data_IF_013633392402
#
_entry.id   IF_013633392402
#
_cell.length_a   1.000
_cell.length_b   1.000
_cell.length_c   1.000
_cell.angle_alpha   90.00
_cell.angle_beta   90.00
_cell.angle_gamma   90.00
#
_symmetry.space_group_name_H-M   'P 1'
#
loop_
_entity.id
_entity.type
_entity.pdbx_description
1 polymer ?
#
# COMPACT_ATOMS: atom_id res chain seq x y z
N UNK A 1 -20.12 50.72 -18.83
CA UNK A 1 -18.56 50.41 -19.18
C UNK A 1 -18.66 48.87 -19.18
N UNK A 2 -17.81 48.48 -20.24
CA UNK A 2 -17.46 46.97 -20.46
C UNK A 2 -16.08 46.99 -20.20
N UNK A 3 -15.38 45.81 -19.60
CA UNK A 3 -13.87 45.71 -19.82
C UNK A 3 -13.89 44.40 -19.55
N UNK A 4 -12.48 43.98 -20.30
CA UNK A 4 -12.38 42.47 -20.55
C UNK A 4 -10.86 42.09 -19.61
N UNK A 5 -11.08 41.57 -18.74
CA UNK A 5 -10.16 40.97 -17.59
C UNK A 5 -9.19 39.75 -18.00
N UNK A 6 -7.99 39.81 -18.42
CA UNK A 6 -7.41 38.30 -18.73
C UNK A 6 -6.43 38.02 -17.45
N UNK A 7 -6.95 36.72 -17.32
CA UNK A 7 -6.23 36.09 -15.91
C UNK A 7 -5.05 35.30 -16.28
N UNK A 8 -4.04 35.48 -15.59
CA UNK A 8 -3.07 35.06 -15.23
C UNK A 8 -2.54 33.71 -14.70
N UNK A 9 -3.19 33.40 -13.61
CA UNK A 9 -3.22 32.13 -12.52
C UNK A 9 -4.21 31.51 -12.08
N UNK A 10 -5.44 32.52 -12.04
CA UNK A 10 -7.10 32.27 -11.66
C UNK A 10 -7.79 31.44 -12.58
N UNK A 11 -8.19 30.73 -12.41
CA UNK A 11 -9.52 30.08 -13.25
C UNK A 11 -10.74 31.09 -13.53
N UNK A 12 -11.30 31.56 -14.38
CA UNK A 12 -12.13 32.49 -14.89
C UNK A 12 -13.77 31.94 -14.46
N UNK A 13 -14.08 30.98 -14.53
CA UNK A 13 -15.27 30.13 -14.00
C UNK A 13 -15.72 30.70 -12.71
N UNK A 14 -14.41 30.04 -11.37
CA UNK A 14 -14.43 30.13 -9.79
C UNK A 14 -14.40 31.62 -9.61
N UNK A 15 -13.87 32.44 -10.80
CA UNK A 15 -14.02 33.82 -10.22
C UNK A 15 -15.02 34.67 -10.36
N UNK A 16 -15.80 34.34 -11.52
CA UNK A 16 -17.05 34.90 -12.26
C UNK A 16 -18.20 34.54 -10.79
N UNK A 17 -18.19 33.09 -10.36
CA UNK A 17 -18.90 32.56 -9.58
C UNK A 17 -18.53 33.53 -8.00
N UNK A 18 -17.58 33.72 -7.43
CA UNK A 18 -16.76 34.31 -6.46
C UNK A 18 -17.46 36.17 -6.49
N UNK A 19 -16.98 36.65 -7.80
CA UNK A 19 -17.78 38.09 -8.51
C UNK A 19 -19.38 38.13 -8.12
N UNK A 20 -19.83 37.02 -8.49
CA UNK A 20 -21.26 37.56 -8.35
C UNK A 20 -21.88 36.99 -6.79
N UNK A 21 -21.37 36.30 -5.93
CA UNK A 21 -21.89 36.19 -4.63
C UNK A 21 -20.93 37.76 -3.97
N UNK A 22 -20.03 38.27 -4.56
CA UNK A 22 -19.62 39.83 -3.60
C UNK A 22 -20.56 41.02 -4.17
N UNK A 23 -20.45 41.04 -5.38
CA UNK A 23 -21.16 42.29 -5.92
C UNK A 23 -22.58 41.92 -6.01
N UNK A 24 -23.27 40.75 -6.23
CA UNK A 24 -24.63 40.39 -6.03
C UNK A 24 -24.88 41.15 -4.87
N UNK A 25 -24.47 41.10 -4.10
CA UNK A 25 -24.69 41.34 -2.23
C UNK A 25 -24.66 43.09 -1.87
N UNK A 26 -23.67 43.34 -3.04
CA UNK A 26 -23.43 44.72 -2.68
C UNK A 26 -24.40 45.92 -3.48
N UNK A 27 -24.34 44.94 -4.68
CA UNK A 27 -25.35 45.45 -5.07
C UNK A 27 -27.34 45.79 -4.62
N UNK A 28 -27.57 44.73 -3.47
CA UNK A 28 -28.50 44.26 -2.45
C UNK A 28 -28.28 45.32 -1.43
N UNK A 29 -27.42 45.50 -0.94
CA UNK A 29 -27.25 46.47 0.01
C UNK A 29 -27.31 48.26 0.25
N UNK A 30 -26.96 48.17 -1.22
CA UNK A 30 -27.34 49.77 -1.43
C UNK A 30 -28.88 50.34 -1.80
N UNK A 31 -29.82 49.15 -1.63
CA UNK A 31 -31.24 49.23 -2.02
C UNK A 31 -31.71 49.51 -0.67
N UNK A 32 -30.98 49.14 0.67
CA UNK A 32 -31.15 48.79 2.12
C UNK A 32 -31.58 50.28 2.33
N UNK A 33 -31.62 51.66 2.17
CA UNK A 33 -31.85 52.54 3.17
C UNK A 33 -33.39 54.01 2.61
N UNK A 34 -34.53 53.16 3.94
CA UNK A 34 -35.22 54.01 3.98
C UNK A 34 -36.20 53.93 3.68
N UNK A 35 -37.57 52.94 4.47
CA UNK A 35 -39.15 52.91 4.01
C UNK A 35 -39.67 54.46 4.07
N UNK A 36 -39.86 54.96 2.64
CA UNK A 36 -40.41 56.17 2.49
C UNK A 36 -40.94 56.52 1.46
N UNK A 37 -42.11 56.28 0.58
CA UNK A 37 -42.80 56.68 -0.38
C UNK A 37 -42.18 57.49 -1.39
N UNK A 38 -42.27 56.63 -2.98
CA UNK A 38 -41.92 57.45 -3.77
C UNK A 38 -41.03 56.75 -4.77
N UNK A 39 -42.03 56.35 -5.58
CA UNK A 39 -41.38 55.05 -6.83
C UNK A 39 -40.62 56.10 -8.06
N UNK A 40 -39.22 56.43 -7.43
CA UNK A 40 -38.47 56.55 -8.31
C UNK A 40 -37.41 55.51 -8.86
N UNK A 41 -37.72 55.21 -10.16
CA UNK A 41 -37.16 54.32 -11.01
C UNK A 41 -35.47 54.45 -11.00
N UNK A 42 -34.68 54.42 -9.45
CA UNK A 42 -33.43 54.10 -9.77
C UNK A 42 -33.10 53.05 -10.69
N UNK A 43 -31.98 53.31 -11.70
CA UNK A 43 -31.23 52.18 -12.58
C UNK A 43 -30.88 51.07 -11.01
N UNK A 44 -31.15 49.85 -11.26
CA UNK A 44 -30.09 48.65 -10.53
C UNK A 44 -28.91 48.85 -10.88
N UNK A 45 -27.85 49.21 -10.30
CA UNK A 45 -26.53 48.96 -10.74
C UNK A 45 -26.72 47.78 -11.36
N UNK A 46 -26.84 47.55 -13.43
CA UNK A 46 -26.11 46.41 -13.67
C UNK A 46 -25.07 45.79 -13.62
N UNK A 47 -24.69 45.04 -12.73
CA UNK A 47 -22.88 44.49 -12.99
C UNK A 47 -23.11 42.96 -13.38
N UNK A 48 -22.91 42.87 -14.05
CA UNK A 48 -22.93 41.02 -14.87
C UNK A 48 -21.37 40.69 -15.12
N UNK A 49 -21.11 39.53 -14.78
CA UNK A 49 -19.99 39.07 -15.00
C UNK A 49 -19.87 37.72 -15.86
N UNK A 50 -19.53 37.34 -16.74
CA UNK A 50 -19.51 36.26 -17.83
C UNK A 50 -17.84 36.34 -17.83
N UNK A 51 -17.90 34.57 -17.91
CA UNK A 51 -16.46 33.37 -18.40
C UNK A 51 -16.34 33.33 -19.33
N UNK A 52 -15.27 33.68 -19.98
CA UNK A 52 -14.93 33.23 -21.19
C UNK A 52 -13.57 32.24 -21.31
N UNK A 53 -13.84 30.62 -20.86
CA UNK A 53 -12.98 29.36 -20.69
C UNK A 53 -12.00 29.57 -21.49
N UNK A 54 -12.13 29.62 -23.23
CA UNK A 54 -11.40 29.61 -24.06
C UNK A 54 -10.20 30.68 -24.00
N UNK A 55 -10.49 31.66 -23.27
CA UNK A 55 -9.18 32.84 -23.48
C UNK A 55 -9.16 33.05 -21.91
N UNK A 56 -9.61 32.01 -21.08
CA UNK A 56 -9.54 32.67 -19.23
C UNK A 56 -9.56 34.16 -18.96
N UNK A 57 -10.52 34.73 -19.55
CA UNK A 57 -10.61 36.09 -19.02
C UNK A 57 -12.20 36.57 -18.66
N UNK A 58 -12.19 37.28 -18.11
CA UNK A 58 -13.74 38.07 -17.20
C UNK A 58 -14.06 39.09 -18.44
N UNK A 59 -15.45 38.69 -18.81
CA UNK A 59 -16.04 40.54 -19.05
C UNK A 59 -16.98 40.77 -18.03
N UNK A 60 -16.44 41.53 -17.42
CA UNK A 60 -16.97 42.69 -16.48
C UNK A 60 -17.91 43.71 -17.16
N UNK A 61 -19.20 43.77 -16.91
CA UNK A 61 -19.59 45.30 -17.04
C UNK A 61 -20.74 45.82 -16.42
N UNK A 62 -20.64 47.38 -15.93
CA UNK A 62 -20.92 47.56 -14.70
C UNK A 62 -20.86 49.12 -14.73
N UNK A 63 -21.17 49.63 -13.61
CA UNK A 63 -20.83 50.96 -13.34
C UNK A 63 -19.63 51.32 -13.11
N UNK A 64 -18.81 52.56 -13.00
CA UNK A 64 -17.27 52.51 -13.37
C UNK A 64 -16.43 51.94 -11.97
N UNK A 65 -17.36 52.53 -10.53
CA UNK A 65 -16.89 52.22 -9.30
C UNK A 65 -16.75 50.95 -8.95
N UNK A 66 -18.36 50.09 -9.60
CA UNK A 66 -17.98 48.30 -9.40
C UNK A 66 -16.98 47.32 -10.27
N UNK A 67 -17.06 48.32 -11.43
CA UNK A 67 -15.91 47.99 -12.26
C UNK A 67 -14.30 47.95 -11.75
N UNK A 68 -13.84 49.14 -10.74
CA UNK A 68 -12.54 49.42 -10.23
C UNK A 68 -12.90 48.26 -9.51
N UNK A 69 -13.49 48.35 -8.29
CA UNK A 69 -13.82 47.33 -7.45
C UNK A 69 -13.85 45.66 -7.38
N UNK A 70 -14.38 45.34 -8.71
CA UNK A 70 -14.16 44.20 -9.18
C UNK A 70 -12.40 43.95 -10.06
N UNK A 71 -11.81 44.82 -10.54
CA UNK A 71 -10.93 44.68 -10.82
C UNK A 71 -9.50 44.61 -9.37
N UNK A 72 -9.83 45.25 -8.72
CA UNK A 72 -9.19 45.38 -7.28
C UNK A 72 -9.18 43.85 -6.66
N UNK A 73 -10.36 43.34 -6.47
CA UNK A 73 -10.76 41.99 -6.28
C UNK A 73 -10.30 40.77 -7.03
N UNK A 74 -10.23 41.09 -8.13
CA UNK A 74 -9.45 40.09 -9.37
C UNK A 74 -7.60 39.81 -9.01
N UNK A 75 -7.24 41.28 -8.87
CA UNK A 75 -5.98 41.74 -8.95
C UNK A 75 -5.68 41.11 -7.53
N UNK A 76 -6.06 41.04 -6.41
CA UNK A 76 -6.04 40.39 -5.33
C UNK A 76 -6.11 38.86 -5.11
N UNK A 77 -7.08 38.29 -6.26
CA UNK A 77 -7.46 36.56 -6.34
C UNK A 77 -6.64 36.26 -7.57
N UNK A 78 -5.97 36.50 -8.44
CA UNK A 78 -5.47 36.26 -9.51
C UNK A 78 -3.45 36.34 -9.57
N UNK A 79 -3.67 35.17 -8.20
CA UNK A 79 -2.20 35.08 -7.42
C UNK A 79 -1.36 34.08 -8.20
N UNK A 80 -0.25 33.43 -8.13
CA UNK A 80 0.35 32.20 -8.40
C UNK A 80 -0.21 31.18 -7.21
N UNK A 81 -0.60 30.00 -7.58
CA UNK A 81 -0.71 29.05 -6.37
C UNK A 81 0.42 28.48 -6.09
N UNK A 82 0.89 28.16 -4.69
CA UNK A 82 1.92 27.35 -4.54
C UNK A 82 2.11 25.87 -4.64
N UNK A 83 2.77 25.09 -4.90
CA UNK A 83 2.11 23.69 -5.16
C UNK A 83 3.15 23.08 -4.29
N UNK A 84 2.60 21.95 -3.37
CA UNK A 84 3.40 20.88 -2.51
C UNK A 84 3.57 20.27 -3.27
N UNK A 85 5.13 19.53 -3.05
CA UNK A 85 5.52 18.02 -3.26
C UNK A 85 5.53 17.33 -2.19
N UNK A 86 4.85 16.23 -2.21
CA UNK A 86 4.27 15.13 -0.98
C UNK A 86 5.21 13.88 -1.44
N UNK A 87 5.78 13.77 -0.52
CA UNK A 87 6.43 12.17 -0.19
C UNK A 87 6.10 11.62 0.99
N UNK A 88 5.61 10.35 0.04
CA UNK A 88 4.95 9.71 1.40
C UNK A 88 6.26 8.54 1.18
N UNK A 89 6.46 7.37 2.46
CA UNK A 89 6.93 6.46 3.13
C UNK A 89 6.44 5.07 3.59
N UNK A 90 6.14 3.96 3.16
CA UNK A 90 5.65 3.27 4.12
C UNK A 90 7.00 1.92 3.97
N UNK A 91 6.57 1.83 5.37
CA UNK A 91 7.70 0.47 5.58
C UNK A 91 7.59 -0.54 6.49
N UNK A 92 7.50 -1.58 5.67
CA UNK A 92 6.77 -3.06 6.46
C UNK A 92 7.89 -3.63 6.82
N UNK A 93 8.11 -4.48 7.79
CA UNK A 93 9.14 -5.04 8.16
C UNK A 93 8.51 -6.41 9.01
N UNK A 94 8.79 -7.85 8.43
CA UNK A 94 7.83 -8.82 8.56
C UNK A 94 9.32 -9.46 8.60
N UNK A 95 9.58 -10.72 10.61
CA UNK A 95 10.04 -11.47 11.17
C UNK A 95 9.58 -12.82 11.21
N UNK A 96 10.07 -13.66 10.65
CA UNK A 96 9.10 -15.25 11.00
C UNK A 96 10.62 -15.76 11.17
N UNK A 97 10.04 -16.25 12.99
CA UNK A 97 11.10 -17.48 13.40
C UNK A 97 10.40 -18.75 13.87
N UNK A 98 10.36 -19.70 12.97
CA UNK A 98 9.70 -21.35 13.52
C UNK A 98 10.83 -22.06 14.14
N UNK A 99 10.31 -23.26 14.56
CA UNK A 99 11.36 -23.62 15.71
C UNK A 99 10.62 -25.02 16.02
N UNK A 100 10.71 -26.28 15.49
CA UNK A 100 10.46 -27.21 15.92
C UNK A 100 11.21 -28.65 16.41
N UNK A 101 11.03 -28.95 17.38
CA UNK A 101 11.51 -30.04 17.79
C UNK A 101 10.94 -31.14 18.38
N UNK A 102 11.11 -32.59 18.05
CA UNK A 102 10.17 -33.65 18.25
C UNK A 102 11.00 -35.05 18.08
N UNK A 103 10.93 -35.74 19.52
CA UNK A 103 11.13 -36.76 19.13
C UNK A 103 10.47 -38.15 19.29
N UNK A 104 10.46 -38.74 18.10
CA UNK A 104 9.14 -40.10 18.48
C UNK A 104 9.95 -41.51 18.32
N UNK A 105 9.27 -42.25 18.61
CA UNK A 105 9.64 -43.80 19.35
C UNK A 105 8.21 -44.40 19.19
N UNK A 106 8.94 -45.82 18.51
CA UNK A 106 8.17 -46.85 18.10
C UNK A 106 8.83 -48.27 18.59
N UNK A 107 7.48 -49.28 19.06
CA UNK A 107 8.07 -50.23 19.88
C UNK A 107 6.98 -51.07 18.85
N UNK A 108 7.55 -52.01 18.30
CA UNK A 108 6.16 -53.30 17.77
C UNK A 108 7.09 -54.89 18.20
N UNK A 109 5.86 -55.85 17.92
CA UNK A 109 6.54 -57.26 17.93
C UNK A 109 5.80 -57.95 17.17
N UNK A 110 6.58 -58.61 16.39
CA UNK A 110 6.29 -59.24 15.22
C UNK A 110 6.26 -61.04 15.37
N UNK A 111 6.46 -61.11 16.80
CA UNK A 111 6.42 -62.55 16.87
C UNK A 111 5.63 -63.39 16.81
N UNK A 112 4.23 -62.65 16.38
CA UNK A 112 2.99 -63.80 16.58
C UNK A 112 2.02 -62.98 15.26
N UNK A 113 0.84 -63.87 14.93
CA UNK A 113 -0.15 -63.30 14.30
C UNK A 113 -0.87 -62.43 14.46
N UNK A 114 -0.56 -61.51 15.39
CA UNK A 114 -0.89 -59.89 15.59
C UNK A 114 -0.15 -59.32 15.83
N UNK A 115 0.96 -58.08 15.58
CA UNK A 115 1.51 -57.46 15.49
C UNK A 115 1.31 -56.02 16.22
N UNK A 116 1.54 -56.10 17.90
CA UNK A 116 1.23 -54.85 18.79
C UNK A 116 1.68 -53.90 18.68
N UNK A 117 2.12 -52.64 17.96
CA UNK A 117 2.60 -51.93 17.65
C UNK A 117 2.22 -50.48 19.00
N UNK A 118 3.07 -50.33 19.53
CA UNK A 118 3.52 -48.62 20.22
C UNK A 118 3.90 -47.80 19.71
N UNK A 119 3.75 -46.34 19.92
CA UNK A 119 4.79 -45.62 19.39
C UNK A 119 3.90 -44.23 19.91
N UNK A 120 4.89 -43.36 19.72
CA UNK A 120 4.40 -41.61 20.23
C UNK A 120 4.25 -41.30 18.54
N UNK A 121 3.27 -40.59 17.78
CA UNK A 121 2.80 -39.72 16.91
C UNK A 121 2.94 -38.53 17.23
N UNK A 122 3.58 -37.71 16.77
CA UNK A 122 3.40 -35.76 16.72
C UNK A 122 3.23 -35.60 15.36
N UNK A 123 2.03 -35.22 14.57
CA UNK A 123 2.24 -34.60 13.77
C UNK A 123 2.13 -33.03 13.71
N UNK A 124 2.39 -32.34 14.45
CA UNK A 124 2.94 -31.20 14.35
C UNK A 124 4.62 -31.01 14.54
N UNK A 125 5.67 -32.01 13.83
CA UNK A 125 6.44 -32.07 13.41
C UNK A 125 7.16 -32.97 12.22
N UNK A 126 7.30 -32.38 11.03
CA UNK A 126 7.76 -32.83 9.98
C UNK A 126 6.95 -34.33 9.66
N UNK A 127 7.22 -35.38 9.41
CA UNK A 127 7.50 -36.90 9.57
C UNK A 127 6.63 -37.52 10.22
N UNK A 128 5.98 -38.51 10.53
CA UNK A 128 5.46 -39.08 11.40
C UNK A 128 6.29 -40.22 11.27
N UNK A 129 6.94 -40.87 12.35
CA UNK A 129 7.31 -42.18 12.45
C UNK A 129 6.72 -43.43 11.81
N UNK A 130 5.21 -43.44 11.58
CA UNK A 130 4.52 -44.49 10.39
C UNK A 130 5.07 -44.17 8.97
N UNK A 131 4.85 -43.37 8.83
CA UNK A 131 5.50 -43.41 7.47
C UNK A 131 7.02 -43.41 6.83
N UNK A 132 8.02 -43.63 8.43
CA UNK A 132 8.99 -43.80 8.50
C UNK A 132 9.43 -44.90 8.47
N UNK A 133 8.54 -45.82 9.35
CA UNK A 133 8.47 -47.36 9.58
C UNK A 133 8.03 -47.91 8.29
N UNK A 134 6.74 -47.32 7.60
CA UNK A 134 6.34 -47.83 6.19
C UNK A 134 7.63 -47.44 5.61
N UNK A 135 8.09 -46.81 5.05
CA UNK A 135 9.38 -46.70 3.92
C UNK A 135 10.56 -47.98 4.00
N UNK A 136 10.74 -47.63 5.51
CA UNK A 136 11.60 -49.66 6.07
C UNK A 136 11.26 -50.51 6.00
N UNK A 137 9.98 -50.67 6.12
CA UNK A 137 9.15 -51.98 5.65
C UNK A 137 9.01 -52.26 4.18
N UNK A 138 8.56 -51.49 3.27
CA UNK A 138 8.53 -51.28 2.18
C UNK A 138 9.74 -51.67 0.98
N UNK A 139 11.25 -51.16 1.92
CA UNK A 139 12.68 -51.47 1.13
C UNK A 139 12.39 -50.08 0.38
N UNK A 140 11.48 -48.77 0.15
CA UNK A 140 11.01 -47.45 -0.10
C UNK A 140 12.53 -46.47 0.28
N UNK A 141 12.90 -45.68 -0.68
CA UNK A 141 13.39 -44.90 -0.57
C UNK A 141 13.09 -43.38 0.46
N UNK A 142 13.43 -43.63 1.67
CA UNK A 142 13.12 -42.52 2.28
C UNK A 142 13.42 -41.29 1.64
N UNK A 143 12.71 -40.55 1.37
CA UNK A 143 13.08 -39.60 0.79
C UNK A 143 13.11 -38.31 1.84
N UNK A 144 14.58 -37.61 2.07
CA UNK A 144 14.86 -36.74 3.05
C UNK A 144 13.77 -35.88 3.59
N UNK A 145 13.28 -35.73 4.58
CA UNK A 145 12.57 -34.22 5.54
C UNK A 145 13.16 -33.03 4.80
N UNK A 146 11.79 -32.27 4.27
CA UNK A 146 12.16 -31.10 3.34
C UNK A 146 12.41 -30.02 4.87
N UNK A 147 14.05 -29.95 5.06
CA UNK A 147 14.55 -29.09 5.73
C UNK A 147 14.65 -29.56 6.97
N UNK A 148 15.77 -29.26 7.79
CA UNK A 148 16.11 -29.13 9.19
C UNK A 148 17.10 -30.43 9.19
N UNK A 149 17.20 -31.12 10.05
CA UNK A 149 18.05 -32.34 10.81
C UNK A 149 16.91 -33.52 11.06
N UNK A 150 16.96 -34.96 10.43
CA UNK A 150 16.36 -35.98 10.86
C UNK A 150 17.23 -37.00 11.23
N UNK A 151 17.04 -37.43 11.97
CA UNK A 151 18.11 -38.37 12.53
C UNK A 151 17.12 -39.71 13.03
N UNK A 152 17.62 -41.03 12.73
CA UNK A 152 16.37 -42.16 12.75
C UNK A 152 17.26 -43.04 13.49
N UNK A 153 17.16 -43.71 14.51
CA UNK A 153 18.33 -45.35 14.45
C UNK A 153 16.72 -46.34 14.73
N UNK A 154 16.91 -47.60 14.33
CA UNK A 154 15.96 -48.66 14.67
C UNK A 154 16.67 -50.07 14.38
N UNK A 155 15.72 -50.78 14.93
CA UNK A 155 16.23 -52.32 14.60
C UNK A 155 14.56 -53.27 14.44
N UNK A 156 15.19 -54.08 13.36
CA UNK A 156 13.93 -54.90 12.54
C UNK A 156 14.33 -55.97 13.30
N UNK A 157 13.05 -57.22 13.84
CA UNK A 157 13.21 -58.61 14.34
C UNK A 157 12.14 -58.98 13.25
N UNK A 158 12.63 -59.70 12.76
CA UNK A 158 11.45 -60.73 12.22
C UNK A 158 10.32 -61.92 12.88
N UNK A 159 11.44 -62.01 13.86
CA UNK A 159 11.08 -62.86 14.93
C UNK A 159 10.76 -62.39 16.77
N UNK A 160 10.72 -61.13 16.83
CA UNK A 160 10.85 -60.18 18.10
C UNK A 160 10.37 -59.24 17.95
N UNK A 161 10.80 -58.16 18.89
CA UNK A 161 10.84 -56.72 18.87
C UNK A 161 11.72 -56.15 18.14
N UNK A 162 11.17 -54.93 17.60
CA UNK A 162 11.46 -54.43 16.84
C UNK A 162 11.23 -52.75 17.35
N UNK A 163 12.40 -52.15 17.38
CA UNK A 163 11.94 -50.88 17.62
C UNK A 163 12.78 -49.42 16.64
N UNK A 164 12.23 -48.36 16.69
CA UNK A 164 12.68 -47.33 15.73
C UNK A 164 12.71 -45.88 17.25
N UNK A 165 13.73 -45.04 16.86
CA UNK A 165 13.53 -43.83 17.18
C UNK A 165 13.56 -42.61 16.20
N UNK A 166 13.01 -41.60 16.09
CA UNK A 166 13.07 -40.62 15.24
C UNK A 166 13.06 -39.11 15.85
N UNK A 167 14.19 -38.07 15.56
CA UNK A 167 14.73 -37.19 16.00
C UNK A 167 14.63 -36.08 15.26
N UNK A 168 13.58 -35.18 15.34
CA UNK A 168 13.57 -34.15 14.46
C UNK A 168 14.07 -32.86 15.13
N UNK A 169 15.02 -31.99 14.29
CA UNK A 169 14.96 -30.51 14.36
C UNK A 169 15.08 -29.67 13.24
N UNK A 170 14.24 -28.41 13.61
CA UNK A 170 14.00 -27.82 12.34
C UNK A 170 13.94 -26.41 12.53
N UNK A 171 14.48 -25.00 12.60
CA UNK A 171 14.67 -23.72 12.55
C UNK A 171 14.86 -23.11 11.16
N UNK A 172 13.44 -22.27 10.91
CA UNK A 172 13.26 -21.45 10.10
C UNK A 172 13.42 -20.29 10.49
N UNK A 173 13.93 -19.30 9.27
CA UNK A 173 14.38 -17.71 9.66
C UNK A 173 13.61 -17.06 8.24
N UNK A 174 12.97 -16.42 8.50
CA UNK A 174 12.49 -15.46 7.18
C UNK A 174 12.67 -14.13 7.54
N UNK A 175 12.88 -13.19 6.93
CA UNK A 175 12.54 -11.54 6.86
C UNK A 175 12.10 -11.56 5.66
N UNK A 176 11.21 -10.21 5.54
CA UNK A 176 11.00 -9.57 4.67
C UNK A 176 10.98 -7.82 4.99
N UNK A 177 11.63 -6.84 4.00
CA UNK A 177 11.51 -5.49 4.37
C UNK A 177 11.35 -5.16 3.10
N UNK A 178 9.79 -4.15 2.96
CA UNK A 178 9.11 -3.53 2.16
C UNK A 178 9.17 -2.37 2.22
N UNK A 179 10.08 -1.78 1.16
CA UNK A 179 10.27 -0.16 1.27
C UNK A 179 9.38 0.53 0.26
N UNK A 180 7.93 1.19 0.54
CA UNK A 180 7.32 1.58 -0.82
C UNK A 180 7.35 3.63 -0.65
N UNK A 181 8.14 4.49 -1.61
CA UNK A 181 7.87 5.77 -1.65
C UNK A 181 7.34 6.54 -2.68
N UNK A 182 5.75 6.57 -2.76
CA UNK A 182 4.96 7.08 -3.44
C UNK A 182 5.44 8.98 -3.21
N UNK A 183 5.29 9.74 -4.27
CA UNK A 183 5.30 10.78 -4.79
C UNK A 183 4.61 11.58 -5.90
N UNK A 184 3.34 12.79 -4.86
CA UNK A 184 3.30 13.54 -6.16
C UNK A 184 3.45 15.02 -5.36
N UNK A 185 2.94 15.66 -6.90
CA UNK A 185 3.03 17.35 -6.45
C UNK A 185 1.88 17.42 -6.76
N UNK A 186 1.15 18.60 -6.25
CA UNK A 186 -0.36 18.85 -6.07
C UNK A 186 0.22 20.30 -5.71
N UNK A 187 -1.42 21.65 -6.69
CA UNK A 187 -1.68 22.33 -6.42
C UNK A 187 -2.24 22.78 -4.90
N UNK A 188 -1.90 23.80 -4.19
CA UNK A 188 -2.59 23.67 -2.83
C UNK A 188 -4.44 24.36 -3.14
N UNK A 189 -4.85 23.70 -1.69
CA UNK A 189 -6.27 23.26 -2.00
C UNK A 189 -6.56 22.71 -2.66
N UNK A 190 -5.84 21.68 -3.59
CA UNK A 190 -6.16 20.37 -4.67
C UNK A 190 -6.01 19.26 -4.38
N UNK A 191 -7.22 18.43 -4.15
CA UNK A 191 -7.13 17.05 -4.83
C UNK A 191 -6.31 16.56 -5.18
N UNK A 192 -5.55 15.81 -5.48
CA UNK A 192 -4.25 14.35 -5.84
C UNK A 192 -4.06 13.18 -6.24
N UNK A 193 -4.41 12.24 -6.42
CA UNK A 193 -4.26 11.32 -6.53
C UNK A 193 -3.08 10.31 -7.41
N UNK A 194 -2.38 9.23 -6.74
CA UNK A 194 -1.51 8.53 -7.37
C UNK A 194 -1.64 7.43 -7.38
N UNK A 195 -2.07 6.32 -7.87
CA UNK A 195 -2.26 4.84 -8.41
C UNK A 195 -1.35 4.02 -8.84
N UNK A 196 -1.03 3.28 -8.19
CA UNK A 196 0.54 2.65 -8.62
C UNK A 196 0.02 0.80 -8.50
N UNK A 197 -0.16 -0.01 -9.54
CA UNK A 197 -0.95 -1.53 -8.73
C UNK A 197 -0.84 -2.04 -10.40
N UNK A 198 -1.19 -3.39 -10.13
CA UNK A 198 -2.21 -4.13 -11.57
C UNK A 198 -3.53 -4.12 -11.31
N UNK A 199 -4.45 -4.27 -12.85
CA UNK A 199 -5.79 -4.53 -12.84
C UNK A 199 -5.94 -6.26 -12.16
N UNK A 200 -6.65 -6.77 -11.74
CA UNK A 200 -6.77 -7.72 -10.96
C UNK A 200 -8.36 -8.24 -11.43
N UNK A 201 -8.80 -9.50 -12.10
CA UNK A 201 -9.82 -9.82 -12.13
C UNK A 201 -10.61 -10.61 -11.02
N UNK A 202 -11.71 -10.13 -10.63
CA UNK A 202 -12.75 -10.94 -9.62
C UNK A 202 -14.06 -11.48 -10.14
N UNK A 203 -14.64 -12.82 -9.74
CA UNK A 203 -15.30 -13.30 -10.13
C UNK A 203 -16.33 -12.89 -9.07
N UNK A 204 -17.65 -12.42 -9.58
CA UNK A 204 -18.93 -11.92 -8.84
C UNK A 204 -19.74 -12.20 -8.96
N UNK A 205 -19.79 -13.36 -10.17
CA UNK A 205 -21.24 -14.71 -10.15
C UNK A 205 -20.66 -15.28 -10.76
N UNK A 206 -21.23 -16.64 -10.17
CA UNK A 206 -21.18 -18.02 -11.75
C UNK A 206 -22.53 -18.42 -11.30
N UNK A 207 -23.20 -18.13 -12.71
CA UNK A 207 -25.02 -18.93 -12.81
C UNK A 207 -24.49 -20.14 -13.55
N UNK A 208 -25.35 -21.66 -12.91
CA UNK A 208 -25.18 -22.70 -13.44
C UNK A 208 -27.00 -22.93 -13.84
N UNK A 209 -27.36 -22.21 -15.04
CA UNK A 209 -28.77 -22.78 -15.50
C UNK A 209 -28.71 -24.05 -15.51
N UNK A 210 -29.26 -24.95 -14.85
CA UNK A 210 -30.10 -26.55 -14.31
C UNK A 210 -31.28 -26.45 -15.40
N UNK A 211 -31.24 -26.30 -16.29
CA UNK A 211 -32.46 -26.98 -17.47
C UNK A 211 -31.79 -27.97 -18.58
N UNK A 212 -32.81 -28.61 -18.65
CA UNK A 212 -32.46 -29.67 -19.78
C UNK A 212 -31.89 -29.64 -21.19
N UNK A 213 -30.48 -29.60 -21.43
CA UNK A 213 -30.04 -29.50 -22.40
C UNK A 213 -28.87 -28.26 -22.49
N UNK A 214 -28.06 -28.65 -22.77
CA UNK A 214 -26.60 -27.25 -22.52
C UNK A 214 -26.19 -26.67 -21.54
N UNK A 215 -25.73 -27.05 -20.77
CA UNK A 215 -24.88 -25.86 -19.13
C UNK A 215 -24.17 -25.12 -20.19
N UNK A 216 -24.52 -24.12 -20.19
CA UNK A 216 -23.49 -22.83 -20.75
C UNK A 216 -23.10 -21.78 -19.26
N UNK A 217 -22.47 -22.23 -18.13
CA UNK A 217 -22.23 -21.30 -17.14
C UNK A 217 -21.48 -20.31 -17.74
N UNK A 218 -21.84 -18.86 -17.38
CA UNK A 218 -21.00 -17.82 -17.69
C UNK A 218 -21.06 -17.15 -16.22
N UNK A 219 -19.88 -16.74 -16.20
CA UNK A 219 -18.60 -15.84 -15.05
C UNK A 219 -18.77 -14.92 -15.47
N UNK A 220 -19.62 -14.02 -14.36
CA UNK A 220 -19.06 -12.41 -14.50
C UNK A 220 -18.27 -12.24 -13.90
N UNK A 221 -17.28 -11.24 -14.45
CA UNK A 221 -15.67 -10.80 -13.85
C UNK A 221 -15.75 -9.00 -13.68
N UNK A 222 -15.52 -8.87 -12.51
CA UNK A 222 -15.23 -7.60 -12.36
C UNK A 222 -13.27 -7.26 -12.39
N UNK A 223 -12.69 -6.19 -12.96
CA UNK A 223 -11.64 -5.95 -12.76
C UNK A 223 -11.66 -4.83 -11.57
N UNK A 224 -10.58 -4.91 -10.74
CA UNK A 224 -10.06 -3.95 -9.80
C UNK A 224 -8.90 -3.42 -9.67
N UNK A 225 -8.26 -2.25 -9.60
CA UNK A 225 -6.69 -1.80 -9.67
C UNK A 225 -6.46 -2.52 -8.09
N UNK A 226 -5.25 -3.23 -8.00
CA UNK A 226 -4.88 -3.90 -6.37
C UNK A 226 -3.26 -3.12 -6.40
N UNK A 227 -3.05 -2.53 -5.80
CA UNK A 227 -1.72 -1.64 -5.62
C UNK A 227 -1.88 -0.55 -4.28
N UNK A 228 -1.03 0.19 -4.48
CA UNK A 228 -0.80 1.06 -3.48
C UNK A 228 -1.18 2.06 -4.29
N UNK A 229 -2.43 3.32 -3.41
CA UNK A 229 -2.95 4.09 -3.84
C UNK A 229 -2.50 5.60 -2.64
N UNK A 230 -1.98 6.83 -3.22
CA UNK A 230 -1.84 7.78 -2.23
C UNK A 230 -2.91 8.97 -2.86
N UNK A 231 -3.91 9.42 -1.75
CA UNK A 231 -4.80 10.61 -1.99
C UNK A 231 -4.71 11.88 -1.30
N UNK A 232 -4.31 13.23 -1.61
CA UNK A 232 -3.82 14.20 -0.92
C UNK A 232 -4.37 15.47 -1.47
N UNK A 233 -5.10 15.84 -0.34
CA UNK A 233 -5.19 17.29 -0.30
C UNK A 233 -4.49 18.60 0.29
N UNK A 234 -3.66 19.20 0.31
CA UNK A 234 -2.38 19.74 0.92
C UNK A 234 -3.35 21.37 1.13
N UNK A 235 -3.37 21.90 1.72
CA UNK A 235 -3.35 23.43 2.32
C UNK A 235 -2.39 24.07 3.15
N UNK A 236 -2.21 25.49 2.58
CA UNK A 236 -0.74 25.96 2.73
C UNK A 236 -1.26 27.05 3.98
N UNK A 237 -1.35 27.21 5.22
CA UNK A 237 -1.07 28.22 6.28
C UNK A 237 -0.43 29.46 6.11
N UNK A 238 -1.02 30.04 6.32
CA UNK A 238 0.20 31.54 6.27
C UNK A 238 0.90 31.94 6.88
N UNK A 239 1.19 31.20 8.00
CA UNK A 239 2.34 30.38 8.78
C UNK A 239 3.48 29.77 8.37
N UNK A 240 3.36 28.74 7.10
CA UNK A 240 4.13 27.96 6.08
C UNK A 240 3.89 26.73 7.10
N UNK A 241 2.61 26.16 7.56
CA UNK A 241 2.34 25.22 8.21
C UNK A 241 1.23 24.48 6.80
N UNK A 242 1.72 23.19 6.51
CA UNK A 242 1.01 22.67 5.27
C UNK A 242 0.15 21.74 6.54
N UNK A 243 -1.22 21.96 5.99
CA UNK A 243 -2.20 20.64 6.40
C UNK A 243 -2.81 19.77 5.53
N UNK A 244 -2.38 18.47 5.80
CA UNK A 244 -3.03 17.44 4.91
C UNK A 244 -3.62 16.89 4.94
N UNK A 245 -4.65 16.37 3.80
CA UNK A 245 -5.88 15.09 4.26
C UNK A 245 -5.51 14.42 3.65
N UNK A 246 -4.83 13.05 3.95
CA UNK A 246 -4.46 12.17 3.35
C UNK A 246 -5.53 11.22 3.66
N UNK A 247 -5.40 10.25 2.56
CA UNK A 247 -5.71 9.01 2.16
C UNK A 247 -4.83 7.90 1.48
N UNK A 248 -4.39 7.08 2.33
CA UNK A 248 -3.09 6.26 1.88
C UNK A 248 -3.98 4.91 1.75
N UNK A 249 -3.92 3.88 0.85
CA UNK A 249 -3.94 2.28 0.38
C UNK A 249 -3.07 1.58 -0.02
N UNK A 250 -3.28 0.83 0.39
CA UNK A 250 -2.00 -0.77 0.12
C UNK A 250 -2.73 -1.72 -0.31
N UNK A 251 -3.11 -2.45 -1.43
CA UNK A 251 -3.53 -3.55 -1.46
C UNK A 251 -2.59 -4.69 -2.21
N UNK A 252 -2.86 -5.57 -1.79
CA UNK A 252 -1.70 -6.72 -2.44
C UNK A 252 -2.78 -7.88 -2.14
N UNK A 253 -2.37 -8.53 -3.71
CA UNK A 253 -3.15 -9.91 -3.61
C UNK A 253 -2.77 -11.27 -2.93
N UNK A 254 -3.13 -11.70 -2.18
CA UNK A 254 -2.65 -12.84 -0.68
C UNK A 254 -2.06 -13.91 -1.55
N UNK A 255 -1.12 -14.54 -1.37
CA UNK A 255 -0.69 -16.48 -1.94
C UNK A 255 -2.20 -16.82 -1.81
N UNK A 256 -2.24 -17.96 -2.89
CA UNK A 256 -3.68 -18.36 -3.09
C UNK A 256 -3.99 -19.73 -2.07
N UNK A 257 -4.83 -19.43 -1.23
CA UNK A 257 -5.57 -20.28 0.16
C UNK A 257 -6.09 -21.50 -0.48
N UNK A 258 -5.40 -22.26 -0.22
CA UNK A 258 -6.34 -23.69 -0.76
C UNK A 258 -7.19 -23.60 -0.38
N UNK A 259 -8.58 -24.05 -1.60
CA UNK A 259 -9.93 -23.95 -1.13
C UNK A 259 -10.75 -22.34 -1.40
N UNK A 260 -9.82 -21.58 -1.14
CA UNK A 260 -10.46 -20.55 -1.95
C UNK A 260 -11.06 -20.24 -3.42
N UNK A 261 -12.24 -20.28 -3.66
CA UNK A 261 -13.02 -20.11 -4.82
C UNK A 261 -12.75 -18.82 -5.68
N UNK A 262 -12.64 -17.54 -4.80
CA UNK A 262 -12.16 -16.05 -5.48
C UNK A 262 -10.65 -16.10 -4.79
N UNK A 263 -10.02 -14.45 -5.74
CA UNK A 263 -8.82 -13.99 -5.20
C UNK A 263 -8.81 -13.42 -3.40
N UNK A 264 -8.30 -13.52 -2.95
CA UNK A 264 -8.15 -13.02 -1.44
C UNK A 264 -7.22 -11.63 -1.80
N UNK A 265 -7.41 -10.74 -1.08
CA UNK A 265 -6.49 -9.68 -0.92
C UNK A 265 -6.26 -9.17 0.24
N UNK A 266 -4.79 -8.45 0.53
CA UNK A 266 -4.89 -7.78 2.04
C UNK A 266 -4.66 -6.33 1.73
N UNK A 267 -5.59 -5.90 2.62
CA UNK A 267 -5.74 -4.43 2.53
C UNK A 267 -5.32 -3.49 3.81
N UNK A 268 -4.60 -2.55 3.60
CA UNK A 268 -4.07 -1.47 4.77
C UNK A 268 -4.35 -0.35 3.94
N UNK A 269 -5.33 0.28 4.86
CA UNK A 269 -5.64 1.69 4.67
C UNK A 269 -5.53 3.23 5.91
N UNK A 270 -4.85 4.03 5.54
CA UNK A 270 -5.16 5.23 6.25
C UNK A 270 -5.44 5.97 5.96
N UNK A 271 -6.10 6.92 6.83
CA UNK A 271 -7.15 7.92 6.36
C UNK A 271 -6.85 9.17 7.63
N UNK A 272 -6.44 10.35 7.58
CA UNK A 272 -5.98 11.14 8.74
C UNK A 272 -6.07 12.54 8.03
N UNK A 273 -5.87 13.76 9.08
CA UNK A 273 -5.35 14.47 8.90
C UNK A 273 -4.79 15.08 9.58
N UNK A 274 -3.84 15.63 9.05
CA UNK A 274 -2.11 16.03 9.71
C UNK A 274 -1.74 17.52 9.26
N UNK A 275 -1.05 18.38 10.25
CA UNK A 275 -0.08 19.28 10.04
C UNK A 275 1.44 18.76 10.40
N UNK A 276 1.83 19.27 9.38
CA UNK A 276 3.42 19.11 9.06
C UNK A 276 4.19 21.02 8.99
N UNK A 277 5.40 21.19 9.09
CA UNK A 277 6.12 22.35 8.84
C UNK A 277 6.65 21.87 7.24
N UNK A 278 7.24 22.34 6.60
CA UNK A 278 8.21 22.50 5.58
C UNK A 278 8.95 21.50 5.29
N UNK A 279 9.41 20.62 4.64
CA UNK A 279 10.33 19.45 4.75
C UNK A 279 10.14 18.24 5.73
N UNK A 280 9.51 19.01 7.07
CA UNK A 280 9.42 17.92 8.02
C UNK A 280 8.72 16.76 7.65
N UNK A 281 9.42 15.77 8.23
CA UNK A 281 9.00 14.21 8.09
C UNK A 281 8.12 13.79 9.36
N UNK A 282 6.63 13.63 9.53
CA UNK A 282 6.14 13.17 10.10
C UNK A 282 5.31 11.61 10.24
N UNK A 283 4.69 11.20 10.94
CA UNK A 283 4.14 9.42 11.50
C UNK A 283 2.96 9.58 10.99
N UNK A 284 2.60 9.35 10.20
CA UNK A 284 1.32 9.20 9.76
C UNK A 284 0.37 8.10 10.78
N UNK A 285 0.92 7.02 11.15
CA UNK A 285 0.79 5.71 11.80
C UNK A 285 1.35 4.53 11.13
N UNK A 286 1.05 3.37 12.14
CA UNK A 286 1.67 2.54 12.22
C UNK A 286 0.48 1.42 12.75
N UNK A 287 1.54 -0.04 12.90
CA UNK A 287 1.05 -0.89 13.25
C UNK A 287 2.28 -1.77 13.67
N UNK A 288 2.26 -2.24 15.34
CA UNK A 288 3.69 -3.01 15.54
C UNK A 288 2.36 -4.86 15.70
N UNK A 289 2.45 -5.81 15.21
CA UNK A 289 2.02 -6.79 15.96
C UNK A 289 2.62 -8.21 16.04
N UNK A 290 2.43 -8.75 17.07
CA UNK A 290 3.66 -9.95 17.23
C UNK A 290 2.73 -11.02 17.79
N UNK A 291 2.88 -12.03 16.75
CA UNK A 291 1.93 -13.38 16.63
C UNK A 291 2.83 -14.48 18.08
N UNK A 292 2.57 -15.28 18.85
CA UNK A 292 3.54 -15.87 19.28
C UNK A 292 2.42 -16.84 19.64
N UNK A 293 2.96 -18.25 19.09
CA UNK A 293 2.12 -19.46 19.03
C UNK A 293 3.60 -20.67 19.51
N UNK A 294 3.19 -21.49 20.32
CA UNK A 294 3.52 -23.02 21.28
C UNK A 294 2.91 -23.61 20.78
N UNK A 295 3.08 -25.00 20.60
CA UNK A 295 2.24 -26.15 20.03
C UNK A 295 2.89 -26.99 20.96
N UNK A 296 2.57 -27.25 22.21
CA UNK A 296 3.47 -29.01 23.00
C UNK A 296 2.69 -29.66 23.02
N UNK A 297 2.85 -30.98 21.96
CA UNK A 297 2.34 -32.77 22.21
C UNK A 297 3.69 -33.20 23.44
N UNK A 298 2.58 -33.99 24.34
CA UNK A 298 3.32 -34.93 25.33
C UNK A 298 2.86 -36.05 25.41
N UNK A 299 3.37 -37.21 25.64
CA UNK A 299 3.20 -37.93 26.48
C UNK A 299 2.87 -38.03 28.10
N UNK A 300 1.50 -37.89 28.09
CA UNK A 300 0.90 -38.00 29.41
C UNK A 300 2.20 -38.98 30.39
N UNK A 301 2.43 -38.52 31.30
CA UNK A 301 3.02 -38.95 32.64
C UNK A 301 4.83 -39.24 32.43
N UNK A 302 4.83 -39.67 30.92
CA UNK A 302 6.10 -39.71 30.27
C UNK A 302 7.02 -38.66 30.22
N UNK A 303 6.24 -37.73 29.74
CA UNK A 303 6.65 -36.70 28.89
C UNK A 303 6.99 -35.40 30.31
N UNK A 304 6.55 -35.86 31.46
CA UNK A 304 6.81 -35.12 32.44
C UNK A 304 7.92 -35.04 32.94
N UNK A 305 8.47 -36.00 33.08
CA UNK A 305 9.63 -36.78 33.66
C UNK A 305 10.86 -35.90 33.48
N UNK A 306 11.62 -35.41 34.38
CA UNK A 306 13.01 -34.59 34.37
C UNK A 306 13.69 -35.08 33.27
N UNK A 307 14.57 -34.71 32.64
CA UNK A 307 15.22 -35.12 31.49
C UNK A 307 15.18 -36.01 30.58
N UNK A 308 14.05 -36.67 30.95
CA UNK A 308 13.87 -37.58 30.16
C UNK A 308 12.53 -37.36 29.70
N UNK A 309 11.90 -36.37 29.66
CA UNK A 309 10.30 -36.20 29.41
C UNK A 309 10.55 -35.23 27.87
N UNK A 310 11.78 -35.05 27.16
CA UNK A 310 11.65 -34.58 26.12
C UNK A 310 11.93 -35.77 25.08
N UNK A 311 11.87 -36.65 24.92
CA UNK A 311 12.21 -38.10 24.72
C UNK A 311 10.64 -38.35 24.21
N UNK A 312 9.62 -38.23 25.08
CA UNK A 312 7.98 -38.53 24.82
C UNK A 312 7.27 -36.86 24.49
N UNK A 313 8.42 -35.85 24.02
CA UNK A 313 7.23 -34.54 23.97
C UNK A 313 8.02 -33.98 22.36
N UNK A 314 7.16 -33.45 21.45
CA UNK A 314 7.25 -32.15 20.22
C UNK A 314 7.07 -31.05 20.53
N UNK A 315 7.75 -30.38 20.51
CA UNK A 315 7.37 -28.54 20.64
C UNK A 315 8.00 -28.03 19.37
N UNK A 316 6.82 -27.08 18.55
CA UNK A 316 6.95 -26.38 17.68
C UNK A 316 6.66 -24.97 18.03
N UNK A 317 7.00 -23.96 17.59
CA UNK A 317 7.07 -22.52 18.62
C UNK A 317 7.45 -21.79 16.69
N UNK A 318 6.52 -20.68 16.76
CA UNK A 318 6.51 -20.08 15.74
C UNK A 318 6.40 -18.70 16.36
N UNK A 319 7.10 -17.88 16.09
CA UNK A 319 6.54 -16.33 16.22
C UNK A 319 7.17 -15.15 14.69
N UNK A 320 5.67 -14.62 14.42
CA UNK A 320 5.68 -13.50 13.54
C UNK A 320 5.34 -12.16 14.17
N UNK A 321 6.55 -11.50 13.53
CA UNK A 321 6.59 -10.36 14.22
C UNK A 321 6.51 -9.26 12.85
N UNK A 322 5.58 -8.52 12.90
CA UNK A 322 4.94 -7.50 11.75
C UNK A 322 5.02 -5.96 12.38
N UNK A 323 5.82 -4.77 11.46
CA UNK A 323 5.63 -3.95 11.82
C UNK A 323 5.82 -3.07 10.62
N UNK A 324 4.76 -1.91 10.63
CA UNK A 324 4.16 -1.42 9.44
C UNK A 324 4.25 0.03 9.77
N UNK A 325 5.12 0.63 9.52
CA UNK A 325 4.93 2.20 9.53
C UNK A 325 4.92 3.29 8.30
N UNK A 326 3.85 4.27 8.47
CA UNK A 326 3.50 5.47 7.43
C UNK A 326 3.97 6.34 7.99
N UNK A 327 5.38 7.04 7.17
CA UNK A 327 6.15 8.51 7.32
C UNK A 327 4.80 9.28 5.54
N UNK A 328 5.20 10.80 6.00
CA UNK A 328 5.08 11.67 5.38
C UNK A 328 5.61 12.78 5.16
N UNK A 329 6.26 13.59 4.70
CA UNK A 329 6.97 15.06 4.06
C UNK A 329 6.34 15.76 3.15
N UNK A 330 6.13 16.71 3.49
CA UNK A 330 5.66 18.26 2.35
C UNK A 330 6.79 18.89 2.39
N UNK A 331 7.31 19.26 1.49
CA UNK A 331 7.68 20.03 0.48
C UNK A 331 7.18 21.27 -0.06
N UNK A 332 6.89 22.65 0.72
CA UNK A 332 7.06 23.82 -0.25
C UNK A 332 7.33 24.17 -2.07
N UNK A 333 6.55 24.38 -2.98
CA UNK A 333 7.32 24.79 -4.02
C UNK A 333 6.66 26.17 -4.12
N UNK A 334 7.01 27.70 -4.13
CA UNK A 334 7.10 28.88 -4.03
C UNK A 334 7.16 28.86 -5.66
N UNK A 335 8.35 28.52 -6.26
CA UNK A 335 8.92 29.21 -7.29
C UNK A 335 9.01 27.77 -8.97
N UNK A 336 9.57 28.60 -9.72
CA UNK A 336 9.67 27.42 -10.96
C UNK A 336 10.87 27.03 -10.26
N UNK A 337 12.27 27.62 -9.99
CA UNK A 337 13.35 27.04 -9.65
C UNK A 337 13.38 26.10 -8.59
N UNK A 338 12.90 26.53 -7.56
CA UNK A 338 12.23 25.12 -6.70
C UNK A 338 12.09 23.43 -7.23
N UNK A 339 10.76 23.80 -8.27
CA UNK A 339 10.43 22.63 -8.18
C UNK A 339 11.23 21.98 -9.44
N UNK A 340 11.84 22.86 -10.38
CA UNK A 340 13.16 22.66 -11.27
C UNK A 340 14.14 21.61 -10.47
N UNK A 341 14.39 22.25 -9.29
CA UNK A 341 15.50 21.63 -8.34
C UNK A 341 14.56 20.35 -7.67
N UNK A 342 13.68 20.37 -6.96
CA UNK A 342 13.11 19.64 -7.22
C UNK A 342 12.82 18.02 -7.69
N UNK A 343 12.85 18.04 -9.04
CA UNK A 343 12.40 17.42 -10.15
C UNK A 343 13.73 17.18 -10.23
N UNK A 344 15.00 17.68 -10.31
CA UNK A 344 16.37 17.65 -10.71
C UNK A 344 16.62 16.20 -9.16
N UNK A 345 16.40 17.22 -8.04
CA UNK A 345 17.07 15.77 -6.84
C UNK A 345 16.06 14.51 -7.04
N UNK A 346 14.95 14.37 -7.72
CA UNK A 346 14.40 12.94 -7.44
C UNK A 346 15.29 12.40 -8.81
N UNK A 347 15.39 13.13 -9.88
CA UNK A 347 15.92 12.35 -10.98
C UNK A 347 17.04 11.54 -10.74
N UNK A 348 17.80 12.50 -9.96
CA UNK A 348 19.36 12.03 -9.54
C UNK A 348 19.43 10.93 -8.06
N UNK A 349 18.43 11.10 -7.64
CA UNK A 349 18.21 9.60 -6.56
C UNK A 349 17.63 8.81 -7.45
N UNK A 350 16.94 8.57 -8.25
CA UNK A 350 16.47 7.58 -8.67
C UNK A 350 17.85 6.55 -9.91
N UNK A 351 18.89 7.71 -9.92
CA UNK A 351 19.84 7.37 -10.83
C UNK A 351 20.74 6.46 -10.21
N UNK A 352 20.82 7.48 -8.29
CA UNK A 352 22.18 6.73 -7.58
C UNK A 352 21.37 5.35 -7.18
N UNK A 353 20.16 4.93 -6.84
CA UNK A 353 19.37 4.22 -6.36
C UNK A 353 20.07 3.07 -7.45
N UNK A 354 19.77 3.18 -9.04
CA UNK A 354 20.09 2.42 -10.45
C UNK A 354 22.02 1.88 -10.15
N UNK A 355 22.11 2.77 -10.19
CA UNK A 355 23.80 2.22 -10.28
C UNK A 355 23.80 1.42 -8.84
N UNK A 356 23.72 2.04 -7.58
CA UNK A 356 23.86 0.63 -6.86
C UNK A 356 23.50 -0.11 -6.72
N UNK A 357 22.31 -0.59 -7.10
CA UNK A 357 21.50 -2.00 -7.73
C UNK A 357 22.78 -2.51 -8.45
N UNK A 358 22.99 -1.85 -9.86
CA UNK A 358 23.81 -2.59 -10.69
C UNK A 358 25.16 -3.08 -10.44
N UNK A 359 25.77 -2.44 -9.43
CA UNK A 359 27.27 -2.51 -8.84
C UNK A 359 27.10 -3.33 -7.84
N UNK A 360 26.10 -3.66 -6.98
CA UNK A 360 25.69 -4.95 -6.26
C UNK A 360 25.40 -6.13 -6.95
N UNK A 361 24.64 -5.98 -8.44
CA UNK A 361 24.84 -6.91 -9.33
C UNK A 361 25.71 -7.44 -10.05
N UNK A 362 26.75 -6.82 -10.17
CA UNK A 362 28.16 -6.77 -11.40
C UNK A 362 27.85 -6.89 -12.64
N UNK A 363 26.53 -5.69 -12.82
CA UNK A 363 26.28 -5.16 -14.57
C UNK A 363 27.46 -4.55 -15.02
N UNK A 364 27.50 -3.95 -15.95
CA UNK A 364 28.11 -3.45 -16.73
C UNK A 364 28.37 -1.60 -16.38
N UNK A 365 28.81 -0.79 -15.81
CA UNK A 365 29.10 0.53 -15.61
C UNK A 365 28.01 1.29 -16.85
N UNK A 366 27.12 1.97 -16.11
CA UNK A 366 26.57 2.97 -17.33
C UNK A 366 26.95 4.24 -17.13
N UNK A 367 27.13 4.86 -18.55
CA UNK A 367 27.55 6.18 -18.99
C UNK A 367 26.89 7.14 -17.67
N UNK A 368 27.99 8.27 -17.54
CA UNK A 368 27.45 9.13 -16.49
C UNK A 368 26.24 9.51 -16.37
N UNK A 369 26.05 10.09 -15.44
CA UNK A 369 24.46 10.35 -14.94
C UNK A 369 23.74 11.78 -16.26
N UNK A 370 23.14 11.22 -16.93
CA UNK A 370 22.35 11.80 -18.00
C UNK A 370 21.34 12.86 -17.92
N UNK A 371 21.37 13.82 -18.32
CA UNK A 371 20.79 15.34 -17.79
C UNK A 371 19.55 14.83 -18.14
N UNK A 372 18.40 15.29 -17.57
CA UNK A 372 16.98 15.13 -17.51
C UNK A 372 16.18 15.25 -18.77
N UNK A 373 16.79 16.33 -19.60
CA UNK A 373 16.38 16.71 -20.66
C UNK A 373 16.74 15.36 -22.05
N UNK A 374 17.46 14.94 -21.43
CA UNK A 374 17.61 13.80 -22.41
C UNK A 374 16.07 12.53 -22.46
N UNK A 375 15.89 12.81 -21.44
CA UNK A 375 14.37 11.72 -21.73
C UNK A 375 13.40 12.24 -22.76
N UNK A 376 13.34 13.47 -22.85
CA UNK A 376 12.46 14.59 -23.63
C UNK A 376 12.76 14.61 -25.17
N UNK A 377 14.25 14.55 -25.19
CA UNK A 377 14.71 14.89 -26.62
C UNK A 377 14.50 12.88 -27.29
N UNK A 378 14.13 12.99 -28.12
CA UNK A 378 13.15 11.96 -28.74
C UNK A 378 14.16 11.23 -29.53
N UNK A 379 15.58 11.40 -29.91
CA UNK A 379 16.26 11.47 -31.17
C UNK A 379 17.05 10.58 -31.01
N UNK A 380 17.79 10.22 -30.02
CA UNK A 380 18.25 9.51 -29.62
C UNK A 380 17.89 8.43 -28.47
N UNK A 381 17.76 7.05 -28.38
CA UNK A 381 17.35 6.14 -27.19
C UNK A 381 18.75 5.49 -26.77
N UNK A 382 19.53 5.98 -25.93
CA UNK A 382 20.93 5.26 -25.89
C UNK A 382 20.38 4.92 -23.96
N UNK A 383 19.15 4.94 -23.76
CA UNK A 383 19.48 4.61 -22.50
C UNK A 383 18.77 3.36 -22.08
N UNK A 384 18.71 2.40 -23.04
CA UNK A 384 18.18 1.00 -23.55
C UNK A 384 19.15 0.11 -23.87
N UNK A 385 20.55 0.15 -24.11
CA UNK A 385 21.35 -0.42 -24.47
C UNK A 385 22.95 -0.63 -23.37
#
# INVERSE_FOLDING_TARGET
>A
ATKVIRLRHADAKNLTEILKGVMGELAKEGAGGTAGGGATNRPQGNFAVFADEGLNALVVRGEPSLMQEAEEIVAALDVRRAQVMIEAAIVEISDELGQDLGVQVAVGDESGSSTPVMGTNFGNVGRSLGDVLGAILSESVISPAVGGITVGAGQRNENGVSWGILLQALSTSAAANLLSTPSIITLDNQESEIIVGQNVPFRTGQSAVTGDGLTNPFTTIERRDIGLTLKVTPTISADGLVRLVVEQTTESVADSIEDASDIVTNKREIKTTVLADDGETIVLGGLTREDYQVNKSKVPLLGDIPFIGRLFSSESERRIKRNLLVFLRPKILLGKTEAVAATSEKFNKLWEVNLDIRNKLGLPEMQANPDIDILFNTGENKLLE
#
